data_IF_891043975306
#
_entry.id   IF_891043975306
#
_cell.length_a   1.000
_cell.length_b   1.000
_cell.length_c   1.000
_cell.angle_alpha   90.00
_cell.angle_beta   90.00
_cell.angle_gamma   90.00
#
_symmetry.space_group_name_H-M   'P 1'
#
loop_
_entity.id
_entity.type
_entity.pdbx_description
1 polymer ?
#
# COMPACT_ATOMS: atom_id res chain seq x y z
N UNK A 1 0.76 4.65 -5.66
CA UNK A 1 -0.46 4.98 -5.07
C UNK A 1 -1.21 5.65 -6.40
N UNK A 2 -0.60 6.81 -7.28
CA UNK A 2 -0.76 7.13 -8.82
C UNK A 2 -0.23 6.54 -9.67
N UNK A 3 0.08 5.08 -9.81
CA UNK A 3 0.51 3.94 -10.83
C UNK A 3 -0.96 3.77 -11.87
N UNK A 4 -2.06 3.53 -11.20
CA UNK A 4 -3.47 3.08 -12.06
C UNK A 4 -4.28 4.68 -12.53
N UNK A 5 -4.41 5.70 -11.93
CA UNK A 5 -4.55 6.77 -12.30
C UNK A 5 -3.57 7.51 -14.34
N UNK A 6 -2.36 6.93 -13.89
CA UNK A 6 -1.66 7.27 -15.51
C UNK A 6 -1.78 6.08 -16.39
N UNK A 7 -1.57 5.01 -15.77
CA UNK A 7 -2.42 3.65 -17.07
C UNK A 7 -3.62 4.01 -17.74
N UNK A 8 -4.48 4.25 -16.47
CA UNK A 8 -6.08 4.57 -17.04
C UNK A 8 -5.90 5.68 -18.27
N UNK A 9 -5.48 6.42 -18.28
CA UNK A 9 -5.15 7.40 -19.03
C UNK A 9 -4.48 7.35 -20.09
N UNK A 10 -3.91 6.11 -20.30
CA UNK A 10 -3.58 5.81 -21.70
C UNK A 10 -4.24 4.57 -21.78
N UNK A 11 -5.34 4.23 -21.10
CA UNK A 11 -6.22 2.98 -21.68
C UNK A 11 -5.76 1.61 -20.82
N UNK A 12 -4.85 1.69 -20.65
CA UNK A 12 -4.25 0.38 -20.00
C UNK A 12 -5.01 0.48 -18.58
N UNK A 13 -5.56 -0.83 -17.56
CA UNK A 13 -6.79 -0.99 -16.70
C UNK A 13 -5.47 -2.36 -16.04
N UNK A 14 -5.41 -1.82 -14.81
CA UNK A 14 -4.75 -2.63 -13.95
C UNK A 14 -6.12 -2.47 -12.39
N UNK A 15 -6.44 -3.11 -11.53
CA UNK A 15 -6.97 -3.83 -10.93
C UNK A 15 -6.42 -3.03 -9.11
N UNK A 16 -5.60 -1.87 -9.15
CA UNK A 16 -4.96 -1.49 -8.20
C UNK A 16 -6.02 -0.83 -7.05
N UNK A 17 -6.08 -0.80 -5.99
CA UNK A 17 -6.67 0.23 -4.94
C UNK A 17 -5.52 0.63 -4.25
N UNK A 18 -5.88 1.98 -3.40
CA UNK A 18 -4.99 2.84 -2.35
C UNK A 18 -6.09 2.40 -0.91
N UNK A 19 -4.69 2.03 0.31
CA UNK A 19 -5.07 1.62 1.30
C UNK A 19 -4.65 2.79 2.29
N UNK A 20 -5.21 2.92 3.39
CA UNK A 20 -4.33 3.72 4.52
C UNK A 20 -3.81 3.70 5.50
N UNK A 21 -2.17 3.14 5.41
CA UNK A 21 -1.42 2.50 6.63
C UNK A 21 -1.50 3.65 7.73
N UNK A 22 -1.54 3.92 9.14
CA UNK A 22 -1.10 4.37 9.74
C UNK A 22 0.14 3.86 10.99
N UNK A 23 0.86 4.94 11.26
CA UNK A 23 2.00 4.25 12.00
C UNK A 23 2.47 5.59 12.98
N UNK A 24 2.51 5.13 14.44
CA UNK A 24 3.80 6.53 15.06
C UNK A 24 4.53 5.90 15.90
N UNK A 25 5.22 7.30 16.41
CA UNK A 25 6.50 6.96 17.06
C UNK A 25 5.93 7.35 18.19
N UNK A 26 6.72 6.64 19.09
CA UNK A 26 6.34 6.88 20.83
C UNK A 26 7.44 7.97 21.31
N UNK A 27 7.16 8.20 22.58
CA UNK A 27 8.25 8.85 23.25
C UNK A 27 9.36 7.95 23.75
N UNK A 28 10.53 8.46 24.28
CA UNK A 28 11.90 7.33 24.74
C UNK A 28 10.39 6.37 25.48
N UNK A 29 11.22 5.23 25.96
CA UNK A 29 10.96 4.40 27.15
C UNK A 29 11.87 3.22 26.92
N UNK A 30 11.97 2.65 28.23
CA UNK A 30 12.65 0.80 28.21
C UNK A 30 12.82 0.12 27.12
N UNK A 31 13.42 -0.30 26.81
CA UNK A 31 13.60 -1.24 25.81
C UNK A 31 13.34 -2.50 26.00
N UNK A 32 12.80 -3.13 25.62
CA UNK A 32 12.06 -4.71 25.72
C UNK A 32 12.99 -6.10 24.71
N UNK A 33 12.90 -4.96 23.57
CA UNK A 33 13.65 -5.57 22.35
C UNK A 33 14.46 -4.49 21.12
N UNK A 34 15.62 -5.07 20.79
CA UNK A 34 16.34 -3.99 19.92
C UNK A 34 16.30 -4.01 18.30
N UNK A 35 15.29 -5.05 18.17
CA UNK A 35 15.10 -5.16 16.55
C UNK A 35 13.53 -5.00 16.62
N UNK A 36 12.82 -5.51 15.41
CA UNK A 36 11.39 -5.51 15.48
C UNK A 36 10.88 -7.07 15.55
N UNK A 37 9.51 -6.69 15.96
CA UNK A 37 8.36 -7.74 16.48
C UNK A 37 6.82 -7.48 15.47
N UNK A 38 5.97 -8.31 15.17
CA UNK A 38 4.57 -7.91 14.65
C UNK A 38 3.94 -9.42 15.13
N UNK A 39 2.87 -9.32 15.51
CA UNK A 39 1.88 -10.27 16.13
C UNK A 39 0.28 -9.62 15.18
N UNK A 40 -0.79 -10.50 15.35
CA UNK A 40 -1.85 -10.02 14.87
C UNK A 40 -2.18 -8.65 15.18
N UNK A 41 -2.21 -8.22 16.68
CA UNK A 41 -2.57 -6.73 17.40
C UNK A 41 -1.80 -6.04 16.75
N UNK A 42 -0.41 -5.81 16.89
CA UNK A 42 0.52 -4.65 16.29
C UNK A 42 1.75 -5.22 15.92
N UNK A 43 2.60 -4.38 15.73
CA UNK A 43 4.14 -4.47 15.09
C UNK A 43 4.44 -3.14 15.74
N UNK A 44 6.37 -3.67 15.74
CA UNK A 44 6.77 -2.57 16.63
C UNK A 44 7.87 -2.72 16.50
N UNK A 45 9.27 -1.34 16.34
CA UNK A 45 10.25 -1.29 15.62
C UNK A 45 11.13 -0.41 16.83
N UNK A 46 12.32 -0.95 17.47
CA UNK A 46 13.11 -0.01 18.47
C UNK A 46 13.80 1.42 17.24
N UNK A 47 13.44 2.58 17.66
CA UNK A 47 14.20 3.90 17.23
C UNK A 47 15.53 3.83 17.72
N UNK A 48 16.61 4.36 17.37
CA UNK A 48 17.43 4.98 17.90
C UNK A 48 17.48 6.41 18.69
N UNK A 49 16.41 6.92 19.10
CA UNK A 49 15.89 8.03 19.70
C UNK A 49 15.80 7.29 20.87
N UNK A 50 15.04 6.06 21.11
CA UNK A 50 14.91 5.22 22.02
C UNK A 50 13.64 5.12 22.53
N UNK A 51 12.60 5.45 21.15
CA UNK A 51 11.49 5.13 21.33
C UNK A 51 11.07 3.93 20.41
N UNK A 52 9.57 3.62 20.14
CA UNK A 52 9.52 2.76 19.03
C UNK A 52 8.15 3.56 17.98
N UNK A 53 8.91 2.76 16.80
CA UNK A 53 7.22 2.80 15.74
C UNK A 53 6.95 1.82 16.43
N UNK A 54 5.36 2.15 16.63
CA UNK A 54 4.24 1.27 16.69
C UNK A 54 3.35 1.63 15.16
N UNK A 55 2.82 0.22 15.03
CA UNK A 55 1.85 0.36 13.56
C UNK A 55 0.47 -0.89 14.27
N UNK A 56 -0.20 -1.21 13.14
CA UNK A 56 -1.09 -2.24 13.31
C UNK A 56 -0.38 -3.64 12.91
N UNK A 57 -0.45 -4.41 13.92
CA UNK A 57 -0.42 -6.17 13.05
C UNK A 57 -1.32 -6.21 12.47
N UNK A 58 -0.94 -7.71 11.62
CA UNK A 58 -1.63 -8.40 10.69
C UNK A 58 -2.24 -7.34 9.31
N UNK A 59 -3.55 -8.17 8.93
CA UNK A 59 -4.27 -7.44 7.59
C UNK A 59 -5.21 -6.45 8.09
N UNK A 60 -4.81 -5.21 8.88
CA UNK A 60 -5.85 -4.23 9.62
C UNK A 60 -5.49 -2.85 8.60
N UNK A 61 -6.71 -3.15 7.43
CA UNK A 61 -5.90 -1.83 6.30
C UNK A 61 -8.14 -0.61 6.52
N UNK A 62 -6.85 0.50 6.36
CA UNK A 62 -8.54 1.43 5.74
C UNK A 62 -8.60 1.70 4.40
N UNK A 63 -9.76 0.88 3.90
CA UNK A 63 -9.43 1.10 2.27
C UNK A 63 -10.74 2.12 1.92
N UNK A 64 -10.27 3.24 0.88
CA UNK A 64 -11.26 4.22 0.24
C UNK A 64 -12.00 3.44 -0.38
N UNK A 65 -13.19 4.27 -0.56
CA UNK A 65 -14.53 3.27 -1.56
C UNK A 65 -14.56 4.84 -2.62
N UNK A 66 -14.01 4.55 -3.41
CA UNK A 66 -13.56 5.33 -4.79
C UNK A 66 -14.29 4.81 -5.87
N UNK A 67 -14.13 5.44 -7.16
CA UNK A 67 -14.66 5.15 -8.62
C UNK A 67 -13.50 3.73 -8.93
N UNK A 68 -12.69 3.68 -8.17
CA UNK A 68 -11.36 2.43 -8.75
C UNK A 68 -12.08 1.16 -8.04
N UNK A 69 -12.53 1.45 -6.85
CA UNK A 69 -13.04 0.28 -5.84
C UNK A 69 -14.20 -0.32 -6.54
N UNK A 70 -15.13 0.34 -6.90
CA UNK A 70 -16.31 0.16 -7.50
C UNK A 70 -15.75 -0.70 -8.82
N UNK A 71 -15.09 -0.32 -9.66
CA UNK A 71 -14.51 -0.93 -10.97
C UNK A 71 -13.39 -2.17 -10.72
N UNK A 72 -13.13 -2.15 -9.45
CA UNK A 72 -12.43 -3.10 -9.40
C UNK A 72 -12.81 -4.35 -8.27
N UNK A 73 -13.99 -4.03 -7.96
CA UNK A 73 -14.96 -4.77 -6.56
C UNK A 73 -14.68 -6.36 -7.13
N UNK A 74 -14.83 -6.68 -8.30
CA UNK A 74 -14.65 -8.02 -8.70
C UNK A 74 -13.78 -8.92 -8.32
N UNK A 75 -12.46 -8.49 -8.61
CA UNK A 75 -11.36 -8.60 -7.91
C UNK A 75 -10.93 -8.89 -6.34
N UNK A 76 -11.75 -8.05 -5.75
CA UNK A 76 -10.97 -7.88 -4.58
C UNK A 76 -12.19 -8.82 -3.61
N UNK A 77 -13.21 -9.70 -4.19
CA UNK A 77 -14.73 -10.36 -3.35
C UNK A 77 -14.01 -11.06 -2.52
N UNK A 78 -12.87 -11.98 -2.83
CA UNK A 78 -12.28 -13.14 -2.01
C UNK A 78 -11.56 -12.21 -1.11
N UNK A 79 -10.56 -11.16 -1.06
CA UNK A 79 -10.04 -10.28 -0.20
C UNK A 79 -11.15 -9.88 1.42
N UNK A 80 -11.98 -9.45 0.63
CA UNK A 80 -12.92 -8.57 1.11
C UNK A 80 -13.76 -9.65 2.15
N UNK A 81 -14.35 -10.81 1.44
CA UNK A 81 -14.81 -11.56 1.98
C UNK A 81 -13.77 -12.29 3.54
N UNK A 82 -12.51 -12.23 3.23
CA UNK A 82 -11.35 -13.28 4.30
C UNK A 82 -11.37 -11.82 5.16
N UNK A 83 -10.85 -10.74 5.11
CA UNK A 83 -10.74 -9.78 5.99
C UNK A 83 -11.83 -8.38 6.03
N UNK A 84 -12.58 -8.92 5.87
CA UNK A 84 -14.08 -7.97 6.06
C UNK A 84 -14.22 -7.47 7.93
N UNK A 85 -13.44 -8.42 8.84
CA UNK A 85 -14.06 -7.64 10.07
C UNK A 85 -12.05 -7.28 10.10
N UNK A 86 -11.44 -7.08 9.69
CA UNK A 86 -10.02 -6.21 9.62
C UNK A 86 -9.99 -4.92 9.27
N UNK A 87 -10.70 -4.72 7.92
CA UNK A 87 -10.76 -3.97 6.94
C UNK A 87 -11.72 -2.71 7.49
N UNK A 88 -11.15 -1.31 7.78
CA UNK A 88 -11.97 -0.14 7.52
C UNK A 88 -12.47 -0.19 6.50
N UNK A 89 -13.49 0.44 6.41
CA UNK A 89 -14.22 1.54 4.73
C UNK A 89 -14.29 2.38 4.69
N UNK A 90 -13.52 3.50 4.32
CA UNK A 90 -13.86 4.91 4.08
C UNK A 90 -14.96 5.22 3.00
N UNK A 91 -15.99 5.85 2.95
CA UNK A 91 -16.46 6.14 1.69
C UNK A 91 -15.87 7.17 1.04
N UNK A 92 -14.87 8.19 1.38
CA UNK A 92 -14.52 8.88 0.58
C UNK A 92 -12.77 9.49 0.76
N UNK A 93 -12.07 8.99 0.07
CA UNK A 93 -10.95 9.54 -0.02
C UNK A 93 -10.36 10.71 -0.13
N UNK A 94 -9.08 11.65 0.52
CA UNK A 94 -8.67 12.82 0.44
C UNK A 94 -9.04 13.33 -0.73
N UNK A 95 -9.51 15.11 -0.57
CA UNK A 95 -9.41 15.77 -2.12
C UNK A 95 -8.03 15.85 -2.84
N UNK A 96 -8.35 15.17 -4.19
CA UNK A 96 -7.17 15.81 -5.03
C UNK A 96 -5.93 13.98 -5.12
N UNK A 97 -6.88 13.14 -4.05
CA UNK A 97 -5.82 11.97 -4.10
C UNK A 97 -6.80 10.88 -5.39
N UNK A 98 -5.75 9.78 -5.97
CA UNK A 98 -5.91 9.34 -7.35
C UNK A 98 -7.39 8.72 -7.50
N UNK A 99 -7.96 8.31 -6.07
CA UNK A 99 -9.28 7.50 -5.87
C UNK A 99 -10.37 8.34 -5.46
N UNK A 100 -10.02 9.60 -5.18
CA UNK A 100 -11.14 10.61 -4.97
C UNK A 100 -12.11 10.78 -6.02
N UNK A 101 -13.92 10.53 -5.71
CA UNK A 101 -14.54 10.95 -6.47
C UNK A 101 -14.39 11.98 -7.25
N UNK A 102 -13.82 13.29 -7.05
CA UNK A 102 -13.63 14.60 -8.03
C UNK A 102 -11.91 14.70 -8.61
N UNK A 103 -11.74 14.00 -8.54
CA UNK A 103 -10.15 13.53 -9.24
C UNK A 103 -10.41 13.13 -10.52
N UNK A 104 -10.14 14.24 -11.23
CA UNK A 104 -10.53 14.09 -12.80
C UNK A 104 -9.34 12.81 -13.41
N UNK A 105 -9.71 12.10 -14.22
CA UNK A 105 -9.22 10.82 -14.72
C UNK A 105 -8.75 11.28 -16.01
N UNK A 106 -9.45 12.16 -16.86
CA UNK A 106 -9.03 12.83 -18.42
C UNK A 106 -8.96 14.04 -18.26
N UNK A 107 -8.29 14.47 -18.37
CA UNK A 107 -7.63 15.64 -18.96
C UNK A 107 -6.74 16.13 -20.15
N UNK A 108 -6.99 17.55 -20.76
CA UNK A 108 -6.22 17.99 -21.61
C UNK A 108 -4.75 18.25 -21.47
N UNK A 109 -3.78 17.99 -22.67
CA UNK A 109 -2.14 17.56 -22.54
C UNK A 109 -1.75 19.10 -21.82
N UNK A 110 -2.06 19.98 -22.15
CA UNK A 110 -2.02 21.44 -21.77
C UNK A 110 -2.21 22.18 -20.53
N UNK A 111 -3.17 20.97 -20.10
CA UNK A 111 -3.96 21.67 -18.81
C UNK A 111 -3.07 20.79 -17.23
N UNK A 112 -3.52 21.29 -16.06
CA UNK A 112 -2.65 20.69 -14.76
C UNK A 112 -3.51 19.66 -14.67
N UNK A 113 -2.45 18.34 -14.73
CA UNK A 113 -2.78 16.97 -14.35
C UNK A 113 -3.42 16.95 -13.24
N UNK A 114 -3.75 15.96 -12.22
CA UNK A 114 -3.97 15.48 -10.93
C UNK A 114 -2.57 15.48 -10.28
N UNK A 115 -1.71 15.01 -10.97
CA UNK A 115 0.05 14.65 -10.50
C UNK A 115 0.65 16.00 -10.26
N UNK A 116 0.69 16.79 -10.69
CA UNK A 116 0.65 18.10 -10.51
C UNK A 116 0.39 18.96 -9.61
N UNK A 117 -1.15 18.83 -9.61
CA UNK A 117 -2.07 19.10 -8.52
C UNK A 117 -1.71 19.11 -7.23
N UNK A 118 -1.60 17.60 -7.20
CA UNK A 118 -1.76 17.18 -5.80
C UNK A 118 -0.17 16.14 -5.88
N UNK A 119 1.07 16.55 -5.52
CA UNK A 119 2.54 16.05 -5.61
C UNK A 119 2.64 15.25 -4.31
N UNK A 120 2.12 15.24 -3.47
CA UNK A 120 2.23 14.40 -1.91
C UNK A 120 1.12 14.08 -1.66
N UNK A 121 0.88 12.90 -1.37
CA UNK A 121 -0.39 12.15 -0.63
C UNK A 121 0.24 12.08 0.52
N UNK A 122 -0.36 12.64 1.61
CA UNK A 122 -0.01 12.88 3.07
C UNK A 122 -0.85 12.78 3.72
N UNK A 123 -2.23 11.75 3.71
CA UNK A 123 -3.26 11.31 4.64
C UNK A 123 -3.16 12.11 6.12
N UNK A 124 -3.80 12.05 6.51
CA UNK A 124 -4.42 12.02 8.22
C UNK A 124 -4.19 10.71 8.73
N UNK A 125 -3.22 10.15 9.53
CA UNK A 125 -3.40 8.71 10.41
C UNK A 125 -4.87 8.26 10.97
N UNK A 126 -4.91 7.28 10.88
CA UNK A 126 -6.00 6.60 11.77
C UNK A 126 -6.00 6.57 13.63
N UNK A 127 -6.40 7.72 13.98
CA UNK A 127 -6.27 7.93 15.49
C UNK A 127 -6.66 6.89 16.39
N UNK A 128 -7.82 6.35 15.69
CA UNK A 128 -8.49 5.32 16.36
C UNK A 128 -8.23 4.01 16.41
N UNK A 129 -7.15 3.44 15.28
CA UNK A 129 -6.76 2.51 14.94
C UNK A 129 -4.95 2.22 15.77
N UNK A 130 -4.58 3.75 15.71
CA UNK A 130 -3.80 3.76 17.03
C UNK A 130 -3.82 3.66 18.39
N UNK A 131 -4.61 4.10 18.55
CA UNK A 131 -5.33 3.98 20.11
C UNK A 131 -5.26 2.04 20.28
N UNK A 132 -5.75 1.64 19.66
CA UNK A 132 -5.74 0.04 19.85
C UNK A 132 -4.47 -0.46 19.49
N UNK A 133 -3.85 -0.10 18.70
CA UNK A 133 -2.40 -0.19 19.02
C UNK A 133 -1.50 0.18 20.29
N UNK A 134 -2.06 1.36 20.60
CA UNK A 134 -1.34 1.53 21.97
C UNK A 134 -1.68 0.99 23.33
N UNK A 135 -2.97 -0.05 22.94
CA UNK A 135 -4.14 -0.14 24.15
C UNK A 135 -3.62 -2.07 24.07
N UNK A 136 -3.54 -2.62 22.72
CA UNK A 136 -2.60 -3.93 22.39
C UNK A 136 -1.33 -4.23 23.39
N UNK A 137 -0.40 -2.68 22.76
CA UNK A 137 1.19 -2.83 23.28
C UNK A 137 0.93 -2.93 24.86
N UNK A 138 0.38 -2.23 25.18
CA UNK A 138 -0.13 -1.90 26.96
C UNK A 138 -0.39 -3.67 27.30
N UNK A 139 -1.18 -4.30 26.73
CA UNK A 139 -1.56 -5.42 27.05
C UNK A 139 -0.12 -6.60 27.35
N UNK A 140 0.47 -6.52 26.03
CA UNK A 140 1.82 -7.34 26.03
C UNK A 140 2.81 -7.08 26.80
N UNK A 141 3.25 -6.13 27.01
CA UNK A 141 3.92 -4.68 28.26
C UNK A 141 3.57 -4.70 29.27
N UNK A 142 2.63 -4.88 30.02
CA UNK A 142 2.01 -4.17 31.37
C UNK A 142 3.12 -3.38 32.26
N UNK A 143 4.56 -3.74 32.26
CA UNK A 143 5.28 -2.92 32.66
C UNK A 143 5.67 -1.57 32.40
N UNK A 144 5.41 -1.67 31.07
CA UNK A 144 5.72 -0.47 30.25
C UNK A 144 4.23 0.40 30.20
N UNK A 145 3.37 0.07 30.14
CA UNK A 145 1.89 0.45 30.64
C UNK A 145 2.24 1.44 28.83
N UNK A 146 0.53 2.19 28.79
CA UNK A 146 0.59 2.65 27.26
C UNK A 146 1.32 3.56 27.12
N UNK A 147 2.12 3.18 25.86
CA UNK A 147 2.97 4.51 25.29
C UNK A 147 2.66 5.33 24.97
N UNK A 148 2.85 6.77 25.47
CA UNK A 148 2.44 7.92 24.58
C UNK A 148 3.08 8.24 23.27
N UNK A 149 2.56 8.84 22.34
CA UNK A 149 2.69 9.03 21.02
C UNK A 149 3.10 10.46 20.82
N UNK A 150 4.50 10.55 20.56
CA UNK A 150 5.41 11.67 19.69
C UNK A 150 4.95 12.06 18.75
N UNK A 151 4.62 11.49 17.92
CA UNK A 151 4.13 11.45 15.99
C UNK A 151 3.22 10.65 16.10
N UNK A 152 2.58 11.21 15.03
CA UNK A 152 1.66 9.78 14.42
C UNK A 152 1.34 10.22 12.81
N UNK A 153 1.60 9.53 11.82
CA UNK A 153 1.58 9.76 10.12
C UNK A 153 0.64 8.86 9.30
N UNK A 154 -0.08 9.34 8.67
CA UNK A 154 -0.40 8.14 7.40
C UNK A 154 0.59 8.23 6.53
N UNK A 155 0.04 6.96 5.35
CA UNK A 155 0.70 6.70 3.88
C UNK A 155 -0.29 5.99 3.26
N UNK A 156 0.08 6.24 2.09
CA UNK A 156 -1.33 5.68 0.89
C UNK A 156 -0.31 4.20 0.58
N UNK A 157 -0.56 2.99 0.90
CA UNK A 157 -0.44 1.78 0.69
C UNK A 157 -0.96 1.83 -1.19
N UNK A 158 -0.25 1.30 -2.15
CA UNK A 158 -0.69 0.61 -3.41
C UNK A 158 -1.25 -1.07 -2.94
N UNK A 159 -2.10 -1.27 -3.68
CA UNK A 159 -2.27 -2.75 -3.21
C UNK A 159 -3.16 -3.50 -4.77
N UNK A 160 -2.44 -5.03 -4.59
CA UNK A 160 -3.16 -5.52 -6.11
C UNK A 160 -4.05 -6.67 -5.25
N UNK A 161 -5.26 -7.53 -6.13
CA UNK A 161 -6.12 -8.30 -5.44
C UNK A 161 -5.13 -9.82 -5.15
N UNK A 162 -3.84 -9.69 -5.06
CA UNK A 162 -3.27 -10.93 -5.09
C UNK A 162 -1.93 -10.52 -3.88
N UNK A 163 -1.66 -9.31 -3.81
CA UNK A 163 -0.90 -8.76 -3.05
C UNK A 163 0.87 -8.54 -3.95
N UNK A 164 0.58 -9.50 -4.97
CA UNK A 164 1.97 -9.72 -5.81
C UNK A 164 1.85 -8.62 -6.50
N UNK A 165 3.65 -7.67 -7.17
CA UNK A 165 3.82 -6.79 -7.78
C UNK A 165 3.32 -7.01 -9.51
N UNK A 166 3.04 -5.97 -10.25
CA UNK A 166 3.32 -6.28 -11.87
C UNK A 166 4.84 -5.82 -11.74
N UNK A 167 5.08 -6.52 -12.65
CA UNK A 167 6.77 -6.13 -12.92
C UNK A 167 7.09 -6.41 -14.42
N UNK A 168 6.54 -6.02 -15.70
CA UNK A 168 6.45 -6.84 -16.96
C UNK A 168 6.39 -5.48 -18.03
N UNK A 169 6.31 -5.91 -19.44
CA UNK A 169 6.10 -5.18 -20.13
C UNK A 169 4.88 -4.91 -20.55
N UNK A 170 4.27 -3.16 -20.46
CA UNK A 170 2.63 -2.69 -21.00
C UNK A 170 2.09 -2.80 -22.53
N UNK A 171 1.00 -3.00 -22.33
CA UNK A 171 0.50 -3.35 -23.63
C UNK A 171 0.81 -2.23 -25.11
N UNK A 172 1.66 -1.13 -24.23
CA UNK A 172 2.09 -0.32 -25.27
C UNK A 172 3.49 -0.03 -25.29
N UNK A 173 3.98 0.41 -26.63
CA UNK A 173 5.73 -0.02 -26.93
C UNK A 173 6.09 1.03 -25.98
N UNK A 174 7.17 0.27 -25.92
CA UNK A 174 8.15 1.25 -24.22
C UNK A 174 7.51 1.00 -23.10
N UNK A 175 6.26 0.89 -22.73
CA UNK A 175 5.87 1.23 -21.37
C UNK A 175 6.31 -0.25 -20.92
N UNK A 176 7.19 -0.29 -19.82
CA UNK A 176 7.50 -1.01 -18.75
C UNK A 176 6.43 -0.55 -16.95
N UNK A 177 6.09 -1.66 -16.80
CA UNK A 177 4.95 -1.08 -15.34
C UNK A 177 5.92 -2.23 -14.15
N UNK A 178 6.13 -1.20 -12.68
CA UNK A 178 6.58 -1.91 -12.07
C UNK A 178 5.59 -1.26 -10.77
N UNK A 179 4.89 -2.14 -10.24
CA UNK A 179 4.16 -0.79 -9.48
C UNK A 179 2.96 -2.30 -8.45
N UNK A 180 2.62 -2.12 -7.48
CA UNK A 180 1.90 -2.57 -6.52
C UNK A 180 2.39 -3.30 -5.86
N UNK A 181 3.61 -2.76 -5.02
CA UNK A 181 4.45 -3.39 -3.90
C UNK A 181 3.62 -3.49 -2.70
N UNK A 182 2.44 -3.33 -2.74
CA UNK A 182 1.54 -3.31 -1.73
C UNK A 182 2.36 -3.85 -0.13
N UNK A 183 2.85 -2.18 0.34
CA UNK A 183 3.60 -2.36 1.56
C UNK A 183 4.70 -3.02 1.53
N UNK A 184 5.44 -3.71 0.58
CA UNK A 184 7.05 -4.46 0.96
C UNK A 184 7.77 -3.99 -0.09
N UNK A 185 7.84 -2.27 -0.73
CA UNK A 185 8.54 -2.02 -1.49
C UNK A 185 9.68 -1.51 -0.69
N UNK A 186 9.78 -1.40 -0.33
CA UNK A 186 11.20 -0.67 1.01
C UNK A 186 12.21 -1.70 0.76
N UNK A 187 11.90 -3.18 1.08
CA UNK A 187 12.54 -4.59 1.46
C UNK A 187 12.59 -4.80 -0.19
N UNK A 188 11.42 -5.20 -1.34
CA UNK A 188 12.08 -5.74 -2.48
C UNK A 188 12.72 -4.34 -3.38
N UNK A 189 12.66 -3.18 -3.45
CA UNK A 189 12.85 -2.29 -3.83
C UNK A 189 14.24 -2.19 -4.89
N UNK A 190 15.37 -2.53 -3.98
CA UNK A 190 16.64 -3.19 -5.14
C UNK A 190 16.27 -4.12 -5.55
N UNK A 191 16.02 -5.27 -5.50
CA UNK A 191 16.10 -6.23 -6.33
C UNK A 191 14.54 -5.96 -7.35
N UNK A 192 13.94 -5.16 -6.99
CA UNK A 192 12.85 -5.19 -8.35
C UNK A 192 13.23 -4.55 -9.56
N UNK A 193 14.09 -3.11 -8.61
CA UNK A 193 14.71 -2.16 -9.43
C UNK A 193 15.77 -2.83 -10.62
N UNK A 194 16.49 -3.98 -10.12
CA UNK A 194 17.27 -4.71 -11.08
C UNK A 194 16.56 -5.57 -11.98
N UNK A 195 15.86 -5.71 -11.66
CA UNK A 195 14.49 -6.67 -12.60
C UNK A 195 14.67 -5.48 -13.79
N UNK A 196 13.78 -4.58 -13.09
CA UNK A 196 13.06 -3.63 -13.83
C UNK A 196 14.08 -2.97 -14.95
N UNK A 197 15.17 -2.56 -14.97
CA UNK A 197 16.87 -2.29 -15.22
C UNK A 197 17.10 -3.41 -16.52
N UNK A 198 17.42 -4.42 -15.72
CA UNK A 198 17.31 -5.58 -17.01
C UNK A 198 16.21 -5.57 -18.23
N UNK A 199 15.13 -6.03 -17.95
CA UNK A 199 13.80 -5.77 -18.30
C UNK A 199 13.78 -4.68 -19.69
N UNK A 200 13.90 -3.10 -18.98
CA UNK A 200 13.76 -2.16 -19.60
C UNK A 200 15.21 -2.11 -20.97
N UNK A 201 16.21 -2.72 -20.37
CA UNK A 201 17.29 -2.82 -21.06
C UNK A 201 17.02 -3.98 -22.50
N UNK A 202 16.67 -4.84 -22.35
CA UNK A 202 16.51 -6.07 -22.97
C UNK A 202 17.57 -7.09 -22.62
N UNK A 203 18.04 -7.23 -21.39
CA UNK A 203 19.19 -8.20 -20.53
C UNK A 203 18.53 -8.98 -20.38
N UNK A 204 19.36 -10.02 -19.39
CA UNK A 204 19.28 -11.53 -18.66
C UNK A 204 18.54 -11.18 -17.53
N UNK A 205 16.93 -11.08 -17.53
CA UNK A 205 16.44 -11.21 -16.22
C UNK A 205 17.19 -12.05 -15.25
N UNK A 206 16.88 -13.29 -15.12
CA UNK A 206 17.68 -14.48 -14.38
C UNK A 206 16.80 -14.77 -13.01
N UNK A 207 15.23 -14.16 -13.31
CA UNK A 207 14.31 -14.94 -12.77
C UNK A 207 13.19 -15.05 -13.26
N UNK A 208 12.32 -15.96 -12.44
CA UNK A 208 10.85 -16.17 -13.30
C UNK A 208 9.91 -14.64 -12.72
N UNK A 209 9.42 -14.15 -13.55
CA UNK A 209 8.35 -13.32 -13.47
C UNK A 209 6.96 -13.81 -14.07
N UNK A 210 6.59 -15.24 -14.28
CA UNK A 210 5.18 -15.48 -14.50
C UNK A 210 3.95 -14.99 -13.37
N UNK A 211 4.21 -14.80 -12.29
CA UNK A 211 3.56 -14.62 -11.30
C UNK A 211 3.45 -13.06 -11.45
N UNK A 212 4.07 -12.00 -11.88
CA UNK A 212 4.24 -10.53 -12.05
C UNK A 212 3.74 -10.22 -13.37
N UNK A 213 3.38 -11.17 -14.19
CA UNK A 213 2.62 -10.34 -15.44
C UNK A 213 1.54 -10.10 -15.29
N UNK A 214 1.93 -8.35 -16.52
CA UNK A 214 0.48 -7.81 -16.46
C UNK A 214 -1.31 -8.25 -16.67
N UNK A 215 -0.52 -9.39 -17.48
CA UNK A 215 -2.19 -10.16 -18.08
C UNK A 215 -2.84 -10.62 -17.28
N UNK A 216 -2.80 -11.43 -16.10
CA UNK A 216 -2.80 -12.14 -15.25
C UNK A 216 -3.94 -11.80 -14.58
N UNK A 217 -4.33 -10.68 -14.73
CA UNK A 217 -5.59 -9.99 -14.27
C UNK A 217 -6.60 -10.15 -15.53
N UNK A 218 -6.35 -10.45 -16.82
CA UNK A 218 -7.10 -10.56 -17.63
C UNK A 218 -6.99 -12.22 -18.82
N UNK A 219 -6.08 -12.63 -18.30
CA UNK A 219 -6.03 -14.22 -19.36
C UNK A 219 -6.87 -15.20 -18.59
N UNK A 220 -7.52 -14.72 -17.84
CA UNK A 220 -7.89 -16.13 -16.92
C UNK A 220 -7.19 -16.96 -15.62
N UNK A 221 -6.10 -16.26 -15.69
CA UNK A 221 -5.07 -17.01 -15.02
C UNK A 221 -6.29 -16.56 -12.88
N UNK A 222 -6.34 -17.80 -12.34
CA UNK A 222 -6.27 -17.81 -11.33
C UNK A 222 -5.73 -17.01 -9.98
N UNK A 223 -6.36 -15.99 -9.40
CA UNK A 223 -5.88 -14.94 -8.54
C UNK A 223 -5.81 -15.90 -7.13
N UNK A 224 -4.80 -16.11 -7.22
CA UNK A 224 -4.44 -16.35 -5.53
C UNK A 224 -3.46 -15.66 -5.02
N UNK A 225 -3.79 -14.98 -3.49
CA UNK A 225 -2.82 -14.37 -2.52
C UNK A 225 -1.69 -14.81 -2.64
N UNK A 226 -0.48 -13.83 -2.29
CA UNK A 226 0.86 -13.81 -2.10
C UNK A 226 0.99 -14.73 -0.71
N UNK A 227 2.49 -14.65 0.04
CA UNK A 227 2.81 -14.57 1.09
C UNK A 227 2.27 -13.69 1.78
#
# INVERSE_FOLDING_TARGET
>A
AWSRLFLGRHGVKIPQLSVLASVAATEPMPEIFPGNAADDDFAFRRRADGGYSIAPGGSEHDFFIGPDAFRSFGAYVQIVKKEFRSSTFRPIAPKGFPDAWGTPRRWAEDAVSPFEATRILNPAPNLKTLGRVQDAFARAFPSLGRPKLRAAWGGMIDTLPDVVPIVDHGPIAGLTIATGMSGHGFGIGPGIGRVVADLVAGGHIGHDLDRFRFKRFSDGTKIAPGP
#
